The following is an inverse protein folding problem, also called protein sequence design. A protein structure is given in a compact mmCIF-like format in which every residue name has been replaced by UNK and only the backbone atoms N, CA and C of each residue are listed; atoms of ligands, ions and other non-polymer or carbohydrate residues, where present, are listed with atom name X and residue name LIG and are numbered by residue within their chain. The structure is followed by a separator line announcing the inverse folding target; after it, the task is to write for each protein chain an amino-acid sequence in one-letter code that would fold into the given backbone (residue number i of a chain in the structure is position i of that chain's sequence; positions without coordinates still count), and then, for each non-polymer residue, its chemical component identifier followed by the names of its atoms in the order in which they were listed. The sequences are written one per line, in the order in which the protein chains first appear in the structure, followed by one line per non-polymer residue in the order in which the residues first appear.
data_IF_596205349239
#
_entry.id   IF_596205349239
#
_cell.length_a   1.000
_cell.length_b   1.000
_cell.length_c   1.000
_cell.angle_alpha   90.00
_cell.angle_beta   90.00
_cell.angle_gamma   90.00
#
_symmetry.space_group_name_H-M   'P 1'
#
loop_
_entity.id
_entity.type
_entity.pdbx_description
1 polymer ?
#
# COMPACT_ATOMS: atom_id res chain seq x y z
N UNK A 1 7.55 17.61 -6.98
CA UNK A 1 7.75 16.46 -5.71
C UNK A 1 6.88 15.17 -5.69
N UNK A 2 7.83 13.77 -5.76
CA UNK A 2 7.00 12.87 -5.56
C UNK A 2 7.28 12.10 -4.60
N UNK A 3 6.51 11.62 -3.53
CA UNK A 3 6.45 11.05 -2.01
C UNK A 3 6.24 9.48 -2.33
N UNK A 4 6.71 8.50 -2.25
CA UNK A 4 5.86 7.39 -2.36
C UNK A 4 6.07 6.53 -0.93
N UNK A 5 5.11 6.19 -0.32
CA UNK A 5 4.85 5.69 1.19
C UNK A 5 4.35 4.40 0.84
N UNK A 6 5.52 2.98 1.43
CA UNK A 6 5.09 2.02 1.42
C UNK A 6 4.47 1.73 3.32
N UNK A 7 3.25 1.31 2.86
CA UNK A 7 2.59 0.77 4.33
C UNK A 7 2.37 -0.88 4.55
N UNK A 8 2.11 -1.13 5.75
CA UNK A 8 1.47 -2.56 5.66
C UNK A 8 0.44 -2.51 6.89
N UNK A 9 -0.34 -3.64 6.46
CA UNK A 9 -1.66 -3.98 6.90
C UNK A 9 -0.97 -4.98 8.14
N UNK A 10 -1.37 -4.72 9.54
CA UNK A 10 -0.76 -5.43 10.44
C UNK A 10 -2.16 -6.08 11.28
N UNK A 11 -1.95 -6.91 12.11
CA UNK A 11 -2.66 -7.30 13.04
C UNK A 11 -2.49 -6.10 14.30
N UNK A 12 -3.78 -5.94 14.77
CA UNK A 12 -3.89 -4.73 16.07
C UNK A 12 -3.24 -5.73 17.23
N UNK A 13 -1.99 -4.92 17.42
CA UNK A 13 -0.86 -6.16 18.79
C UNK A 13 -1.96 -5.63 20.11
N UNK A 14 -2.22 -4.72 20.23
CA UNK A 14 -2.97 -4.13 21.42
C UNK A 14 -3.80 -5.42 22.10
N UNK A 15 -4.81 -6.22 20.82
CA UNK A 15 -6.01 -6.73 21.09
C UNK A 15 -5.41 -8.43 21.05
N UNK A 16 -4.09 -8.14 20.75
CA UNK A 16 -3.40 -9.84 20.56
C UNK A 16 -3.62 -10.89 22.44
N UNK A 17 -3.95 -11.69 22.52
CA UNK A 17 -4.04 -12.69 23.51
C UNK A 17 -3.48 -13.76 23.14
N UNK A 18 -2.94 -14.58 24.40
CA UNK A 18 -1.84 -16.12 24.50
C UNK A 18 -3.27 -16.79 24.69
N UNK A 19 -3.33 -17.71 24.52
CA UNK A 19 -4.13 -19.13 24.38
C UNK A 19 -3.32 -19.50 26.04
N UNK A 20 -3.69 -19.30 27.48
CA UNK A 20 -3.09 -20.23 28.52
C UNK A 20 -3.00 -21.40 28.51
N UNK A 21 -3.66 -22.21 27.63
CA UNK A 21 -3.36 -23.76 27.56
C UNK A 21 -2.27 -24.27 26.63
N UNK A 22 -2.53 -23.39 25.36
CA UNK A 22 -1.66 -24.00 24.34
C UNK A 22 -0.66 -22.91 24.32
N UNK A 23 -0.14 -21.96 25.15
CA UNK A 23 0.66 -20.76 24.94
C UNK A 23 0.55 -19.94 23.34
N UNK A 24 0.06 -20.58 22.30
CA UNK A 24 -0.32 -19.97 20.92
C UNK A 24 -1.20 -18.82 21.20
N UNK A 25 -1.01 -17.64 20.01
CA UNK A 25 -1.32 -16.42 19.62
C UNK A 25 -2.71 -16.74 19.01
N UNK A 26 -3.68 -16.15 20.01
CA UNK A 26 -5.35 -16.38 19.59
C UNK A 26 -5.22 -14.65 18.82
N UNK A 27 -5.57 -15.19 17.46
CA UNK A 27 -5.68 -13.99 16.14
C UNK A 27 -7.14 -14.21 15.39
N UNK A 28 -8.13 -14.93 16.46
CA UNK A 28 -9.44 -14.78 16.04
C UNK A 28 -9.99 -13.47 16.29
N UNK A 29 -10.62 -12.55 15.44
CA UNK A 29 -11.35 -11.53 15.94
C UNK A 29 -10.26 -9.72 15.96
N UNK A 30 -8.96 -10.74 15.65
CA UNK A 30 -8.15 -9.15 16.04
C UNK A 30 -7.94 -8.48 14.83
N UNK A 31 -8.46 -6.87 14.87
CA UNK A 31 -8.52 -6.68 13.56
C UNK A 31 -7.30 -6.23 13.29
N UNK A 32 -7.27 -5.92 11.58
CA UNK A 32 -6.22 -5.44 11.16
C UNK A 32 -6.54 -4.13 10.43
N UNK A 33 -4.73 -3.29 10.79
CA UNK A 33 -4.71 -2.36 10.90
C UNK A 33 -3.68 -1.31 10.32
N UNK A 34 -3.19 -0.52 9.62
CA UNK A 34 -2.03 0.06 9.15
C UNK A 34 -1.26 0.35 10.11
N UNK A 35 -0.20 -0.44 10.19
CA UNK A 35 1.11 -0.09 10.78
C UNK A 35 1.24 1.44 11.50
N UNK A 36 1.37 1.53 13.02
CA UNK A 36 1.12 2.97 13.38
C UNK A 36 2.55 3.94 12.77
N UNK A 37 3.54 3.04 12.78
CA UNK A 37 4.93 4.08 12.30
C UNK A 37 4.34 4.39 10.55
N UNK A 38 3.83 3.40 9.75
CA UNK A 38 3.74 3.81 8.49
C UNK A 38 2.76 4.73 8.66
N UNK A 39 1.32 5.09 9.27
CA UNK A 39 0.32 6.21 9.43
C UNK A 39 1.25 7.61 9.63
N UNK A 40 2.35 7.06 10.41
CA UNK A 40 3.21 8.70 10.84
C UNK A 40 4.02 9.05 9.22
N UNK A 41 4.39 8.00 8.96
CA UNK A 41 5.02 8.21 7.31
C UNK A 41 3.84 8.79 6.59
N UNK A 42 2.97 8.58 6.30
CA UNK A 42 1.91 9.19 5.34
C UNK A 42 1.16 10.13 6.05
N UNK A 43 1.22 10.91 7.27
CA UNK A 43 0.73 11.96 7.95
C UNK A 43 1.87 12.48 7.40
N UNK A 44 3.24 12.41 7.74
CA UNK A 44 4.30 13.71 7.20
C UNK A 44 4.33 13.66 5.43
N UNK A 45 4.36 12.59 5.18
CA UNK A 45 4.31 13.14 3.68
C UNK A 45 2.87 14.06 3.14
N UNK A 46 1.56 13.87 3.35
CA UNK A 46 0.85 14.51 3.70
C UNK A 46 1.14 16.01 3.70
N UNK A 47 1.95 16.05 4.84
CA UNK A 47 2.04 17.37 5.27
C UNK A 47 3.19 18.06 4.13
N UNK A 48 4.25 17.39 4.03
CA UNK A 48 5.21 17.93 2.90
C UNK A 48 4.49 17.78 1.15
N UNK A 49 3.63 17.27 1.08
CA UNK A 49 2.28 17.90 -0.04
C UNK A 49 2.04 19.17 0.02
N UNK A 50 1.14 19.27 1.19
CA UNK A 50 0.68 20.67 1.59
C UNK A 50 1.18 22.33 1.70
N UNK A 51 2.86 21.64 2.23
CA UNK A 51 3.63 22.48 2.45
C UNK A 51 4.36 23.21 0.96
N UNK A 52 4.89 22.33 0.00
CA UNK A 52 5.75 22.03 -1.06
C UNK A 52 4.92 22.10 -2.00
N UNK A 53 3.57 21.57 -2.08
CA UNK A 53 3.62 20.68 -3.63
C UNK A 53 3.73 19.75 -3.93
N UNK A 54 3.21 18.86 -4.91
CA UNK A 54 3.56 17.15 -5.51
C UNK A 54 2.53 16.25 -5.16
N UNK A 55 2.52 15.60 -4.67
CA UNK A 55 1.81 14.14 -5.22
C UNK A 55 2.39 13.06 -4.10
N UNK A 56 1.25 12.31 -3.54
CA UNK A 56 1.50 11.07 -2.43
C UNK A 56 0.77 9.87 -3.29
N UNK A 57 1.64 9.07 -3.14
CA UNK A 57 1.20 7.49 -3.83
C UNK A 57 1.67 6.60 -2.47
N UNK A 58 0.71 6.28 -2.25
CA UNK A 58 0.96 4.76 -1.48
C UNK A 58 0.99 4.01 -1.75
N UNK A 59 1.35 2.91 -1.47
CA UNK A 59 0.96 1.52 -1.73
C UNK A 59 1.57 0.26 -0.75
N UNK A 60 0.87 -0.87 -1.01
CA UNK A 60 1.18 -2.06 0.22
C UNK A 60 1.48 -3.37 -0.85
N UNK A 61 1.87 -4.16 -0.22
CA UNK A 61 1.82 -5.62 -0.43
C UNK A 61 0.74 -6.21 0.08
N UNK A 62 0.20 -7.68 -0.19
CA UNK A 62 -0.40 -8.18 0.60
C UNK A 62 -1.55 -8.94 0.05
N UNK A 63 -2.49 -9.72 0.75
CA UNK A 63 -4.06 -10.01 0.14
C UNK A 63 -4.92 -8.90 -0.58
N UNK A 64 -5.78 -9.17 -0.88
CA UNK A 64 -7.13 -8.60 -1.12
C UNK A 64 -7.23 -7.50 -0.23
N UNK A 65 -7.88 -7.83 0.96
CA UNK A 65 -8.07 -6.98 2.22
C UNK A 65 -7.27 -6.29 2.10
N UNK A 66 -5.66 -6.80 2.18
CA UNK A 66 -4.74 -4.79 2.29
C UNK A 66 -5.69 -3.63 1.35
N UNK A 67 -6.39 -3.87 0.44
CA UNK A 67 -7.34 -2.38 -0.22
C UNK A 67 -7.84 -1.78 0.94
N UNK A 68 -8.38 -2.06 2.08
CA UNK A 68 -9.18 -1.52 2.74
C UNK A 68 -8.42 -0.51 3.72
N UNK A 69 -7.11 -1.09 3.80
CA UNK A 69 -5.99 -0.24 4.56
C UNK A 69 -5.54 1.14 3.52
N UNK A 70 -5.64 0.75 2.03
CA UNK A 70 -5.17 1.57 0.93
C UNK A 70 -6.31 2.80 1.02
N UNK A 71 -7.54 2.61 0.80
CA UNK A 71 -8.73 3.56 0.89
C UNK A 71 -8.61 4.75 2.01
N UNK A 72 -8.11 4.12 3.22
CA UNK A 72 -7.84 4.80 4.41
C UNK A 72 -6.77 5.71 4.47
N UNK A 73 -5.88 5.17 3.63
CA UNK A 73 -4.98 6.11 3.19
C UNK A 73 -4.86 7.36 2.65
N UNK A 74 -6.36 6.76 1.46
CA UNK A 74 -6.51 8.13 0.27
C UNK A 74 -7.70 8.80 0.77
N UNK A 75 -8.43 8.62 1.92
CA UNK A 75 -9.04 9.29 2.34
C UNK A 75 -8.50 10.36 3.69
N UNK A 76 -6.76 9.56 4.24
CA UNK A 76 -6.10 10.35 5.08
C UNK A 76 -5.05 11.77 3.59
N UNK A 77 -5.48 11.71 2.72
CA UNK A 77 -4.98 12.49 1.67
C UNK A 77 -3.62 12.45 0.90
N UNK A 78 -3.59 11.06 0.57
CA UNK A 78 -2.81 10.16 -0.54
C UNK A 78 -3.75 10.25 -1.64
N UNK A 79 -2.70 10.52 -2.75
CA UNK A 79 -3.58 11.16 -3.93
C UNK A 79 -3.56 9.78 -4.94
N UNK A 80 -3.00 8.90 -4.80
CA UNK A 80 -3.03 7.46 -5.27
C UNK A 80 -2.83 6.21 -4.69
N UNK A 81 -3.17 5.12 -4.73
CA UNK A 81 -3.20 3.82 -4.23
C UNK A 81 -2.64 2.64 -4.54
N UNK A 82 -1.68 1.93 -4.71
CA UNK A 82 -1.54 0.74 -5.39
C UNK A 82 -1.28 -0.53 -4.51
N UNK A 83 -2.35 -1.89 -4.48
CA UNK A 83 -1.88 -2.82 -4.46
C UNK A 83 -1.57 -3.69 -5.30
N UNK A 84 -0.03 -4.47 -4.49
CA UNK A 84 0.87 -5.22 -5.05
C UNK A 84 0.34 -6.88 -4.33
N UNK A 85 -0.41 -7.37 -5.46
CA UNK A 85 -1.70 -8.32 -4.72
C UNK A 85 -0.94 -9.30 -6.23
N UNK A 86 -0.21 -10.82 -5.66
CA UNK A 86 -0.41 -12.16 -6.55
C UNK A 86 0.03 -12.99 -5.30
N UNK A 87 -0.16 -14.57 -5.19
CA UNK A 87 -0.40 -15.56 -4.62
C UNK A 87 1.58 -15.84 -4.53
N UNK A 88 2.34 -15.44 -5.21
CA UNK A 88 3.47 -15.40 -5.33
C UNK A 88 4.21 -14.28 -4.61
N UNK A 89 3.67 -13.65 -3.83
CA UNK A 89 4.43 -12.74 -2.93
C UNK A 89 3.65 -13.31 -0.86
N UNK A 90 2.70 -14.03 -0.98
CA UNK A 90 2.68 -14.97 0.23
C UNK A 90 4.62 -15.66 0.73
N UNK A 91 4.74 -15.55 1.54
CA UNK A 91 5.45 -15.91 2.40
C UNK A 91 6.87 -15.70 2.35
N UNK A 92 6.82 -14.51 1.27
CA UNK A 92 8.44 -13.64 1.22
C UNK A 92 8.87 -13.36 2.90
N UNK A 93 9.84 -13.40 2.87
CA UNK A 93 11.08 -12.71 3.36
C UNK A 93 11.16 -11.35 3.20
N UNK A 94 11.77 -10.64 3.93
CA UNK A 94 12.48 -9.58 3.62
C UNK A 94 13.18 -8.81 2.52
N UNK A 95 14.00 -10.14 1.65
CA UNK A 95 14.82 -9.78 1.01
C UNK A 95 13.86 -9.68 -0.07
N UNK A 96 12.69 -10.53 -0.70
CA UNK A 96 12.01 -10.81 -1.43
C UNK A 96 10.73 -9.51 -1.74
N UNK A 97 10.25 -9.43 -0.10
CA UNK A 97 9.29 -8.29 0.07
C UNK A 97 10.04 -6.97 -0.68
N UNK A 98 11.26 -6.54 0.10
CA UNK A 98 11.82 -5.35 -0.30
C UNK A 98 12.21 -5.30 -2.19
N UNK A 99 12.55 -6.60 -2.65
CA UNK A 99 12.66 -6.31 -4.22
C UNK A 99 10.99 -6.26 -4.66
N UNK A 100 10.60 -6.90 -4.55
CA UNK A 100 8.97 -6.17 -4.86
C UNK A 100 8.46 -4.76 -5.23
N UNK A 101 8.41 -4.33 -4.01
CA UNK A 101 8.60 -2.92 -3.60
C UNK A 101 9.44 -1.84 -4.19
N UNK A 102 10.59 -2.24 -4.18
CA UNK A 102 11.37 -1.59 -5.23
C UNK A 102 11.38 -1.03 -6.72
N UNK A 103 10.88 -2.73 -7.03
CA UNK A 103 10.39 -3.14 -8.42
C UNK A 103 8.89 -2.22 -8.76
N UNK A 104 8.27 -2.05 -8.15
CA UNK A 104 7.08 -0.79 -7.66
C UNK A 104 7.29 0.23 -7.87
N UNK A 105 8.47 0.82 -6.86
CA UNK A 105 8.80 2.28 -6.99
C UNK A 105 9.33 2.42 -7.77
N UNK A 106 10.15 2.05 -8.74
CA UNK A 106 11.02 2.13 -10.34
C UNK A 106 9.89 2.51 -11.20
N UNK A 107 8.82 1.71 -11.19
CA UNK A 107 7.85 1.46 -12.02
C UNK A 107 7.00 2.68 -11.96
N UNK A 108 6.57 3.50 -11.16
CA UNK A 108 5.83 4.78 -10.54
C UNK A 108 6.56 5.55 -10.35
N UNK A 109 7.86 5.75 -10.59
CA UNK A 109 9.34 6.68 -10.37
C UNK A 109 8.55 7.13 -11.67
N UNK A 110 9.22 9.04 -12.22
CA UNK A 110 8.47 9.56 -13.54
C UNK A 110 9.38 9.78 -14.41
N UNK A 111 10.13 8.52 -14.68
CA UNK A 111 11.25 8.03 -15.65
C UNK A 111 10.14 7.65 -16.63
N UNK A 112 9.12 6.79 -16.45
CA UNK A 112 7.85 6.15 -16.99
C UNK A 112 6.65 6.91 -16.88
N UNK A 113 6.17 7.72 -17.82
CA UNK A 113 5.15 8.63 -18.43
C UNK A 113 3.71 7.39 -18.24
N UNK A 114 2.96 7.49 -17.10
CA UNK A 114 2.31 6.58 -17.26
C UNK A 114 0.51 7.65 -17.31
N UNK A 115 0.02 7.01 -18.38
CA UNK A 115 -1.01 8.32 -18.47
C UNK A 115 -1.67 8.40 -17.34
N UNK A 116 -2.40 9.16 -16.94
CA UNK A 116 -3.64 9.77 -15.64
C UNK A 116 -4.62 9.01 -15.49
N UNK A 117 -5.41 8.45 -16.28
CA UNK A 117 -6.57 7.93 -17.02
C UNK A 117 -6.60 6.61 -17.37
N UNK A 118 -7.07 5.77 -16.90
CA UNK A 118 -7.88 4.54 -17.09
C UNK A 118 -8.01 3.73 -15.65
N UNK A 119 -8.88 3.24 -15.20
CA UNK A 119 -9.48 2.33 -14.51
C UNK A 119 -9.16 1.19 -14.59
N UNK A 120 -8.67 0.78 -13.26
CA UNK A 120 -8.10 -0.38 -13.40
C UNK A 120 -7.73 -1.59 -14.87
N UNK A 121 -6.61 -1.66 -15.19
CA UNK A 121 -5.44 -2.25 -15.80
C UNK A 121 -4.80 -2.99 -15.26
N UNK A 122 -4.67 -4.49 -15.42
CA UNK A 122 -4.02 -5.23 -14.89
C UNK A 122 -2.43 -4.86 -15.59
N UNK A 123 -1.65 -4.88 -14.48
CA UNK A 123 -0.38 -4.29 -14.92
C UNK A 123 0.70 -5.72 -15.59
N UNK A 124 1.31 -5.62 -16.55
CA UNK A 124 2.18 -6.63 -16.92
C UNK A 124 3.85 -5.57 -16.69
N UNK A 125 4.43 -5.91 -15.66
CA UNK A 125 5.85 -5.95 -15.40
C UNK A 125 6.77 -6.67 -16.53
N UNK A 126 7.19 -6.15 -17.52
CA UNK A 126 8.26 -6.39 -18.94
C UNK A 126 9.00 -7.43 -18.28
N UNK A 127 9.24 -7.83 -17.22
CA UNK A 127 10.27 -8.86 -16.60
C UNK A 127 9.71 -9.72 -15.76
N UNK A 128 8.62 -9.72 -15.97
CA UNK A 128 8.08 -11.06 -15.05
C UNK A 128 6.95 -11.79 -16.12
N UNK A 129 6.97 -12.58 -16.75
CA UNK A 129 6.21 -13.49 -17.14
C UNK A 129 5.01 -14.23 -16.12
N UNK A 130 3.72 -13.80 -16.50
CA UNK A 130 2.66 -13.92 -16.02
C UNK A 130 1.83 -12.80 -15.12
N UNK A 131 0.66 -12.92 -14.90
CA UNK A 131 -0.26 -12.14 -15.19
C UNK A 131 -0.31 -11.18 -13.95
N UNK A 132 -0.14 -10.23 -13.61
CA UNK A 132 0.11 -9.38 -12.01
C UNK A 132 -0.84 -7.98 -12.10
N UNK A 133 -1.61 -8.51 -10.80
CA UNK A 133 -2.68 -7.65 -10.26
C UNK A 133 -2.07 -5.97 -9.64
N UNK A 134 -1.79 -5.31 -10.21
CA UNK A 134 -1.91 -4.40 -9.33
C UNK A 134 -3.18 -3.52 -9.28
N UNK A 135 -3.77 -3.25 -8.10
CA UNK A 135 -5.07 -2.42 -8.23
C UNK A 135 -4.83 -0.76 -8.05
N UNK A 136 -5.40 -0.23 -8.93
CA UNK A 136 -4.79 1.82 -8.63
C UNK A 136 -6.08 1.98 -8.31
N UNK A 137 -6.20 2.83 -7.27
CA UNK A 137 -7.52 4.07 -6.35
C UNK A 137 -7.03 5.69 -6.54
N UNK A 138 -7.72 6.11 -6.95
CA UNK A 138 -7.87 7.12 -7.13
C UNK A 138 -8.74 8.45 -5.82
N UNK A 139 -8.05 9.33 -5.12
CA UNK A 139 -8.63 9.97 -4.30
C UNK A 139 -9.80 11.06 -4.90
N UNK A 140 -10.54 11.87 -4.02
CA UNK A 140 -11.75 12.34 -4.45
C UNK A 140 -10.64 13.61 -5.31
N UNK A 141 -11.24 13.63 -6.50
CA UNK A 141 -10.85 14.87 -7.15
C UNK A 141 -11.94 16.28 -6.44
N UNK A 142 -11.04 17.70 -5.51
CA UNK A 142 -12.15 19.06 -6.03
C UNK A 142 -12.66 18.53 -6.88
N UNK A 143 -13.47 18.62 -6.71
CA UNK A 143 -14.73 19.30 -8.12
C UNK A 143 -14.52 20.91 -8.16
N UNK A 144 -13.79 21.41 -9.20
CA UNK A 144 -13.64 23.11 -9.26
C UNK A 144 -14.20 23.73 -8.43
N UNK A 145 -13.85 24.76 -7.74
CA UNK A 145 -13.52 26.13 -7.41
C UNK A 145 -12.69 26.57 -6.63
#
# INVERSE_FOLDING_TARGET
MHTIVAIKQVPDITNVRIDPETGALIREGVPAVINPYDRHALEMAVRLKERFGGTVTVLTMGPPKAAEALVECVEQGADRAILLCDRKFGGADTLATSYVIARAIEAVSPHDRLPRQHTARHWHLRRFHERRCAALFHGPRDAEA
#
